data_IF_482369700441
#
_entry.id   IF_482369700441
#
_cell.length_a   1.000
_cell.length_b   1.000
_cell.length_c   1.000
_cell.angle_alpha   90.00
_cell.angle_beta   90.00
_cell.angle_gamma   90.00
#
_symmetry.space_group_name_H-M   'P 1'
#
loop_
_entity.id
_entity.type
_entity.pdbx_description
1 polymer ?
#
# COMPACT_ATOMS: atom_id res chain seq x y z
N UNK A 1 -8.74 -37.15 35.65
CA UNK A 1 -7.25 -37.36 35.91
C UNK A 1 -6.65 -36.29 35.26
N UNK A 2 -5.94 -35.21 35.97
CA UNK A 2 -4.88 -34.61 34.96
C UNK A 2 -3.82 -34.92 34.14
N UNK A 3 -3.81 -34.71 32.93
CA UNK A 3 -2.76 -34.95 32.02
C UNK A 3 -1.81 -34.75 32.26
N UNK A 4 -0.47 -35.96 31.81
CA UNK A 4 1.15 -35.53 32.20
C UNK A 4 1.55 -35.02 31.33
N UNK A 5 2.60 -34.48 31.29
CA UNK A 5 3.38 -33.18 31.04
C UNK A 5 3.55 -33.47 29.56
N UNK A 6 4.30 -35.15 29.15
CA UNK A 6 4.52 -35.50 28.31
C UNK A 6 2.97 -35.21 27.19
N UNK A 7 1.69 -35.39 27.20
CA UNK A 7 0.69 -35.73 27.00
C UNK A 7 0.31 -33.75 26.51
N UNK A 8 0.53 -33.39 27.62
CA UNK A 8 0.39 -31.86 27.16
C UNK A 8 1.64 -31.78 26.55
N UNK A 9 2.19 -31.36 25.81
CA UNK A 9 3.63 -31.12 25.67
C UNK A 9 3.49 -31.59 23.68
N UNK A 10 2.70 -33.25 23.93
CA UNK A 10 2.31 -33.08 22.40
C UNK A 10 1.29 -33.08 21.44
N UNK A 11 0.20 -32.68 22.63
CA UNK A 11 -1.36 -31.82 22.25
C UNK A 11 -0.75 -30.41 21.69
N UNK A 12 0.11 -29.34 22.23
CA UNK A 12 1.11 -28.14 22.15
C UNK A 12 1.22 -28.34 20.44
N UNK A 13 2.45 -29.74 20.29
CA UNK A 13 2.79 -29.78 19.28
C UNK A 13 2.23 -30.06 18.05
N UNK A 14 1.25 -30.95 18.24
CA UNK A 14 -0.09 -31.35 17.58
C UNK A 14 -0.52 -30.00 16.77
N UNK A 15 -1.15 -28.76 17.93
CA UNK A 15 -2.00 -27.81 17.54
C UNK A 15 -1.00 -27.03 16.61
N UNK A 16 0.36 -26.99 16.85
CA UNK A 16 1.75 -26.17 16.32
C UNK A 16 1.70 -26.59 14.59
N UNK A 17 1.99 -27.90 14.55
CA UNK A 17 1.95 -28.65 13.35
C UNK A 17 0.58 -28.57 12.58
N UNK A 18 -0.38 -28.48 13.07
CA UNK A 18 -1.70 -28.50 12.52
C UNK A 18 -2.13 -27.14 11.65
N UNK A 19 -1.67 -25.92 12.52
CA UNK A 19 -2.07 -24.74 12.16
C UNK A 19 -0.98 -24.32 10.78
N UNK A 20 0.31 -24.65 10.43
CA UNK A 20 1.52 -24.37 10.05
C UNK A 20 0.94 -25.44 8.67
N UNK A 21 0.74 -26.93 8.89
CA UNK A 21 -0.12 -27.48 7.51
C UNK A 21 -1.24 -26.60 7.25
N UNK A 22 -1.87 -25.97 7.64
CA UNK A 22 -3.42 -25.18 7.48
C UNK A 22 -3.51 -24.71 6.60
N UNK A 23 -2.22 -23.65 6.85
CA UNK A 23 -2.16 -22.41 5.68
C UNK A 23 -1.18 -23.22 4.51
N UNK A 24 0.18 -24.06 4.75
CA UNK A 24 0.40 -24.67 3.26
C UNK A 24 -1.00 -25.38 2.47
N UNK A 25 -1.39 -26.20 3.16
CA UNK A 25 -2.69 -26.97 2.44
C UNK A 25 -3.62 -25.80 1.81
N UNK A 26 -3.73 -24.57 1.85
CA UNK A 26 -4.35 -23.48 1.92
C UNK A 26 -3.98 -22.85 0.61
N UNK A 27 -2.53 -22.77 0.38
CA UNK A 27 -1.83 -22.30 -0.83
C UNK A 27 -1.77 -23.21 -1.65
N UNK A 28 -2.07 -24.30 -1.02
CA UNK A 28 -1.57 -25.79 -2.40
C UNK A 28 -3.16 -25.62 -2.96
N UNK A 29 -3.98 -25.91 -1.93
CA UNK A 29 -5.99 -25.56 -2.75
C UNK A 29 -5.60 -24.68 -3.96
N UNK A 30 -5.39 -23.59 -3.81
CA UNK A 30 -5.04 -22.18 -4.71
C UNK A 30 -4.18 -22.51 -5.54
N UNK A 31 -3.15 -23.06 -5.84
CA UNK A 31 -2.14 -23.31 -6.48
C UNK A 31 -2.53 -24.75 -7.25
N UNK A 32 -2.96 -25.25 -7.23
CA UNK A 32 -4.10 -26.79 -7.74
C UNK A 32 -5.35 -26.34 -8.22
N UNK A 33 -5.87 -25.34 -7.91
CA UNK A 33 -7.29 -24.94 -7.88
C UNK A 33 -8.02 -26.17 -8.04
N UNK A 34 -8.00 -26.66 -6.43
CA UNK A 34 -8.88 -27.94 -6.13
C UNK A 34 -10.23 -27.64 -5.92
N UNK A 35 -10.98 -26.55 -6.13
CA UNK A 35 -12.12 -26.45 -6.27
C UNK A 35 -12.99 -26.68 -7.32
N UNK A 36 -11.77 -26.54 -8.78
CA UNK A 36 -12.42 -27.14 -9.51
C UNK A 36 -13.02 -28.48 -10.26
N UNK A 37 -12.19 -29.72 -9.66
CA UNK A 37 -12.65 -30.81 -9.25
C UNK A 37 -13.82 -31.44 -8.64
N UNK A 38 -13.81 -30.69 -7.77
CA UNK A 38 -15.33 -30.55 -6.74
C UNK A 38 -16.59 -29.96 -7.14
N UNK A 39 -16.66 -29.40 -8.62
CA UNK A 39 -17.81 -28.61 -9.17
C UNK A 39 -17.79 -27.26 -8.77
N UNK A 40 -17.14 -26.63 -7.95
CA UNK A 40 -17.28 -25.54 -8.02
C UNK A 40 -16.87 -24.74 -9.30
N UNK A 41 -17.16 -23.30 -9.68
CA UNK A 41 -17.09 -22.45 -10.52
C UNK A 41 -15.94 -21.53 -10.08
N UNK A 42 -16.26 -20.74 -8.92
CA UNK A 42 -14.95 -20.10 -8.80
C UNK A 42 -14.59 -20.52 -6.99
N UNK A 43 -12.87 -20.09 -6.27
CA UNK A 43 -12.44 -20.32 -4.89
C UNK A 43 -13.59 -19.78 -4.17
N UNK A 44 -13.90 -18.28 -4.18
CA UNK A 44 -14.53 -17.64 -3.64
C UNK A 44 -16.53 -18.40 -3.13
N UNK A 45 -16.85 -19.43 -3.85
CA UNK A 45 -17.99 -20.05 -3.81
C UNK A 45 -17.56 -21.37 -3.20
N UNK A 46 -16.15 -22.28 -3.06
CA UNK A 46 -15.49 -23.24 -2.38
C UNK A 46 -15.13 -22.43 -1.17
N UNK A 47 -14.66 -21.53 -0.92
CA UNK A 47 -13.91 -20.85 -0.34
C UNK A 47 -15.50 -20.57 1.19
N UNK A 48 -16.77 -20.26 0.67
CA UNK A 48 -17.81 -20.03 1.50
C UNK A 48 -18.61 -20.56 2.20
N UNK A 49 -18.48 -22.06 1.17
CA UNK A 49 -19.32 -23.75 1.79
C UNK A 49 -18.15 -24.13 2.36
N UNK A 50 -16.85 -24.36 2.40
CA UNK A 50 -16.13 -25.20 3.58
C UNK A 50 -15.60 -24.39 4.16
N UNK A 51 -14.98 -23.16 4.26
CA UNK A 51 -14.09 -22.51 5.23
C UNK A 51 -14.63 -20.98 5.55
N UNK A 52 -15.40 -20.88 5.07
CA UNK A 52 -16.15 -20.22 5.98
C UNK A 52 -16.28 -19.44 7.74
N UNK A 53 -15.73 -18.39 7.95
CA UNK A 53 -15.64 -18.29 9.44
C UNK A 53 -14.22 -18.81 10.07
N UNK A 54 -13.24 -19.17 9.00
CA UNK A 54 -12.06 -19.33 9.53
C UNK A 54 -11.34 -17.89 8.91
N UNK A 55 -10.34 -17.67 10.36
CA UNK A 55 -9.45 -16.91 10.63
C UNK A 55 -7.80 -16.69 9.50
N UNK A 56 -8.40 -15.71 9.35
CA UNK A 56 -6.68 -16.11 8.33
C UNK A 56 -5.16 -15.25 9.12
N UNK A 57 -4.68 -16.23 9.61
CA UNK A 57 -3.96 -15.60 10.84
C UNK A 57 -2.06 -15.29 10.31
N UNK A 58 -1.97 -15.75 9.40
CA UNK A 58 -0.94 -15.01 8.62
C UNK A 58 -0.88 -13.68 7.68
N UNK A 59 0.03 -13.41 7.48
CA UNK A 59 -0.23 -12.55 6.48
C UNK A 59 0.02 -12.57 4.76
N UNK A 60 0.60 -13.97 4.86
CA UNK A 60 1.05 -14.76 3.57
C UNK A 60 -0.03 -15.54 3.07
N UNK A 61 -0.47 -16.20 3.74
CA UNK A 61 -1.71 -16.70 3.43
C UNK A 61 -3.17 -15.84 3.59
N UNK A 62 -3.17 -14.42 3.96
CA UNK A 62 -4.33 -13.14 3.49
C UNK A 62 -3.78 -12.51 2.06
N UNK A 63 -2.71 -12.62 1.50
CA UNK A 63 -2.27 -12.47 0.37
C UNK A 63 -2.60 -13.31 -0.30
N UNK A 64 -2.49 -14.41 -0.26
CA UNK A 64 -3.13 -15.77 -1.04
C UNK A 64 -4.42 -15.81 -1.62
N UNK A 65 -5.09 -16.23 -0.44
CA UNK A 65 -6.83 -15.43 -0.31
C UNK A 65 -6.88 -14.60 -1.49
N UNK A 66 -6.97 -13.19 -0.73
CA UNK A 66 -7.30 -11.92 -1.67
C UNK A 66 -6.89 -12.08 -2.52
N UNK A 67 -5.73 -12.36 -3.07
CA UNK A 67 -5.07 -12.37 -4.63
C UNK A 67 -6.15 -13.24 -5.43
N UNK A 68 -6.48 -14.20 -5.26
CA UNK A 68 -7.50 -15.13 -5.34
C UNK A 68 -8.50 -14.90 -5.81
N UNK A 69 -9.14 -14.25 -4.75
CA UNK A 69 -10.54 -13.66 -5.18
C UNK A 69 -10.41 -12.34 -6.11
N UNK A 70 -9.30 -11.75 -5.40
CA UNK A 70 -9.53 -10.38 -7.13
C UNK A 70 -9.07 -10.76 -8.44
N UNK A 71 -8.54 -11.69 -8.40
CA UNK A 71 -8.19 -12.61 -9.76
C UNK A 71 -9.65 -13.09 -10.38
N UNK A 72 -10.65 -13.90 -9.51
CA UNK A 72 -11.59 -14.00 -9.99
C UNK A 72 -12.88 -12.72 -10.66
N UNK A 73 -11.73 -11.57 -10.13
CA UNK A 73 -13.09 -10.24 -10.50
C UNK A 73 -13.60 -9.99 -9.79
N UNK A 74 -13.27 -10.00 -8.20
CA UNK A 74 -13.94 -10.03 -7.10
C UNK A 74 -13.74 -7.97 -6.57
N UNK A 75 -14.44 -7.43 -5.96
CA UNK A 75 -14.21 -5.74 -5.90
C UNK A 75 -13.79 -5.76 -4.00
N UNK A 76 -13.63 -4.52 -3.71
CA UNK A 76 -13.11 -5.01 -2.60
C UNK A 76 -14.34 -5.54 -1.21
N UNK A 77 -15.42 -5.35 -1.85
CA UNK A 77 -16.42 -5.14 -0.66
C UNK A 77 -16.69 -6.52 -0.82
N UNK A 78 -16.46 -7.14 -2.11
CA UNK A 78 -16.93 -8.47 -2.45
C UNK A 78 -16.22 -9.20 -1.59
N UNK A 79 -14.76 -9.12 -1.67
CA UNK A 79 -13.77 -10.09 -0.84
C UNK A 79 -13.56 -9.47 0.42
N UNK A 80 -14.20 -8.76 0.96
CA UNK A 80 -14.29 -8.63 2.36
C UNK A 80 -15.55 -9.25 2.52
N UNK A 81 -17.03 -9.10 2.25
CA UNK A 81 -17.91 -10.08 2.42
C UNK A 81 -17.22 -11.52 2.45
N UNK A 82 -17.26 -12.08 1.59
CA UNK A 82 -17.15 -13.31 1.45
C UNK A 82 -15.70 -14.26 2.36
N UNK A 83 -15.28 -12.83 2.75
CA UNK A 83 -14.01 -13.31 4.03
C UNK A 83 -14.84 -13.27 5.47
N UNK A 84 -15.83 -12.60 5.51
CA UNK A 84 -15.98 -12.12 6.67
C UNK A 84 -15.37 -11.49 7.62
N UNK A 85 -15.75 -10.51 9.09
CA UNK A 85 -15.70 -10.15 9.83
C UNK A 85 -14.77 -11.36 10.92
N UNK A 86 -14.99 -11.86 10.82
CA UNK A 86 -13.88 -12.99 11.59
C UNK A 86 -12.60 -13.31 10.92
N UNK A 87 -12.52 -13.40 9.65
CA UNK A 87 -11.13 -13.24 8.98
C UNK A 87 -10.00 -13.05 9.03
N UNK A 88 -10.15 -11.68 9.64
CA UNK A 88 -8.61 -10.75 10.43
C UNK A 88 -8.51 -9.84 8.65
N UNK A 89 -8.95 -9.96 8.19
CA UNK A 89 -8.69 -8.60 7.01
C UNK A 89 -9.53 -8.02 6.51
N UNK A 90 -9.53 -6.70 6.88
CA UNK A 90 -10.33 -5.75 6.83
C UNK A 90 -9.85 -4.94 5.14
N UNK A 91 -10.75 -4.14 4.84
CA UNK A 91 -10.87 -3.35 3.64
C UNK A 91 -9.92 -2.85 3.22
N UNK A 92 -9.17 -1.84 4.42
CA UNK A 92 -7.98 -1.11 4.28
C UNK A 92 -7.00 -2.31 3.74
N UNK A 93 -6.70 -3.28 4.51
CA UNK A 93 -5.60 -4.68 4.29
C UNK A 93 -6.14 -5.13 2.41
N UNK A 94 -7.16 -5.32 2.19
CA UNK A 94 -7.18 -5.69 0.84
C UNK A 94 -7.42 -4.63 -0.47
N UNK A 95 -7.77 -3.15 -0.17
CA UNK A 95 -6.96 -2.27 -0.46
C UNK A 95 -5.18 -2.18 -1.12
N UNK A 96 -4.48 -2.09 0.29
CA UNK A 96 -3.28 -2.15 0.29
C UNK A 96 -2.57 -3.73 -1.15
N UNK A 97 -3.02 -5.03 -0.49
CA UNK A 97 -2.63 -5.96 -1.38
C UNK A 97 -3.20 -5.96 -3.18
N UNK A 98 -4.34 -5.22 -3.13
CA UNK A 98 -5.14 -4.97 -4.64
C UNK A 98 -3.82 -4.18 -4.86
N UNK A 99 -3.18 -3.39 -4.18
CA UNK A 99 -2.45 -2.40 -5.06
C UNK A 99 -0.80 -2.78 -5.20
N UNK A 100 -0.93 -3.61 -4.36
CA UNK A 100 0.66 -4.69 -4.48
C UNK A 100 0.31 -5.63 -5.72
N UNK A 101 -0.81 -6.43 -5.73
CA UNK A 101 -1.20 -7.29 -6.36
C UNK A 101 -0.84 -6.45 -8.20
N UNK A 102 -1.40 -4.82 -8.31
CA UNK A 102 -1.19 -4.32 -9.44
C UNK A 102 -0.15 -3.87 -9.69
N UNK A 103 0.74 -3.79 -8.85
CA UNK A 103 2.24 -3.39 -9.11
C UNK A 103 3.10 -4.39 -9.40
N UNK A 104 2.73 -5.51 -9.51
CA UNK A 104 2.80 -7.48 -9.85
C UNK A 104 3.44 -7.86 -8.48
N UNK A 105 3.81 -7.52 -7.14
CA UNK A 105 3.95 -8.18 -6.51
C UNK A 105 3.59 -9.54 -5.95
N UNK A 106 4.22 -10.61 -6.06
CA UNK A 106 3.22 -11.86 -5.81
C UNK A 106 3.09 -11.82 -4.13
N UNK A 107 2.43 -12.90 -4.18
CA UNK A 107 1.00 -13.35 -2.80
C UNK A 107 2.40 -13.17 -1.78
N UNK A 108 3.37 -14.22 -2.16
CA UNK A 108 4.53 -14.68 -0.96
C UNK A 108 5.50 -14.01 -0.27
N UNK A 109 5.29 -12.52 -1.23
CA UNK A 109 6.13 -11.35 -1.17
C UNK A 109 5.27 -9.92 -0.17
N UNK A 110 4.50 -9.79 -0.76
CA UNK A 110 3.08 -9.12 -0.63
C UNK A 110 2.70 -8.32 1.13
N UNK A 111 3.31 -9.84 2.33
CA UNK A 111 3.90 -9.34 3.43
C UNK A 111 4.51 -8.78 3.90
N UNK A 112 5.71 -8.16 2.69
CA UNK A 112 7.33 -8.17 2.84
C UNK A 112 7.02 -6.14 2.83
N UNK A 113 6.94 -5.84 4.09
CA UNK A 113 6.98 -4.18 3.67
C UNK A 113 8.40 -3.58 3.51
N UNK A 114 7.88 -3.65 2.22
CA UNK A 114 9.38 -2.89 1.64
C UNK A 114 9.09 -1.48 2.15
N UNK A 115 10.64 -0.86 2.56
CA UNK A 115 10.84 0.36 3.33
C UNK A 115 10.38 1.15 2.59
N UNK A 116 9.54 1.98 3.34
CA UNK A 116 8.87 3.02 2.36
C UNK A 116 9.93 4.31 2.57
N UNK A 117 9.88 4.45 1.23
CA UNK A 117 10.70 5.44 0.84
C UNK A 117 10.05 6.66 1.45
N UNK A 118 10.55 7.49 2.45
CA UNK A 118 9.87 8.61 3.02
C UNK A 118 10.88 9.58 2.06
N UNK A 119 9.13 9.95 0.98
CA UNK A 119 8.96 10.96 -0.40
C UNK A 119 8.91 11.90 0.86
N UNK A 120 10.39 12.93 0.62
CA UNK A 120 10.76 14.36 1.45
C UNK A 120 9.61 15.37 0.31
N UNK A 121 8.74 16.20 1.25
CA UNK A 121 7.82 16.97 0.62
C UNK A 121 8.54 17.82 -0.44
N UNK A 122 7.90 17.73 -1.34
CA UNK A 122 8.82 18.99 -2.41
C UNK A 122 9.33 20.21 -1.77
N UNK A 123 10.60 20.17 -1.99
CA UNK A 123 11.30 21.21 -1.63
C UNK A 123 10.66 22.78 -1.77
N UNK A 124 10.16 23.69 -1.19
CA UNK A 124 9.48 24.79 -1.49
C UNK A 124 10.43 26.00 -2.06
N UNK A 125 9.71 27.41 -2.77
CA UNK A 125 10.57 27.83 -3.08
C UNK A 125 11.80 28.86 -2.60
N UNK A 126 13.17 28.78 -3.38
CA UNK A 126 13.91 29.45 -3.38
C UNK A 126 14.12 31.12 -3.15
N UNK A 127 14.72 32.23 -2.52
CA UNK A 127 14.10 33.35 -2.51
C UNK A 127 15.57 34.10 -2.42
N UNK A 128 16.17 34.64 -2.98
CA UNK A 128 17.16 36.01 -3.54
C UNK A 128 16.68 36.89 -2.01
N UNK A 129 17.52 37.38 -1.31
CA UNK A 129 17.45 38.90 -0.28
C UNK A 129 18.48 39.94 -1.21
N UNK A 130 17.90 41.10 -1.61
CA UNK A 130 18.48 42.23 -1.66
C UNK A 130 18.00 43.06 -0.98
N UNK A 131 19.42 44.09 -0.46
CA UNK A 131 19.37 45.02 0.60
C UNK A 131 19.50 46.17 -0.33
N UNK A 132 18.47 47.61 -0.11
CA UNK A 132 18.58 49.17 -0.63
C UNK A 132 18.32 49.64 0.58
N UNK A 133 18.74 51.05 -0.01
CA UNK A 133 19.46 52.44 0.74
C UNK A 133 17.01 52.40 0.74
N UNK A 134 16.84 53.67 1.46
CA UNK A 134 15.37 53.77 1.40
C UNK A 134 14.97 55.01 0.44
N UNK A 135 15.99 55.87 -0.17
CA UNK A 135 16.32 56.63 -1.94
C UNK A 135 16.37 56.18 -2.85
N UNK A 136 16.79 54.87 -2.47
CA UNK A 136 16.88 53.54 -4.11
C UNK A 136 15.60 52.75 -4.16
N UNK A 137 14.76 52.14 -3.24
CA UNK A 137 14.05 51.57 -3.36
C UNK A 137 12.75 52.27 -3.33
N UNK A 138 12.50 53.80 -3.05
CA UNK A 138 11.71 54.72 -3.72
C UNK A 138 11.76 54.91 -5.22
N UNK A 139 13.10 55.17 -5.61
CA UNK A 139 13.27 55.43 -7.09
C UNK A 139 12.99 53.94 -7.77
N UNK A 140 12.97 53.16 -7.38
CA UNK A 140 13.04 52.09 -7.88
C UNK A 140 11.41 51.48 -8.17
N UNK A 141 10.46 52.04 -7.34
CA UNK A 141 8.83 52.51 -6.64
C UNK A 141 8.58 53.03 -8.11
N UNK A 142 8.77 54.09 -7.95
CA UNK A 142 8.29 55.35 -9.39
C UNK A 142 9.23 54.91 -10.36
N UNK A 143 9.99 54.03 -10.92
CA UNK A 143 10.40 53.44 -12.02
C UNK A 143 9.63 52.28 -12.53
N UNK A 144 9.06 51.54 -11.36
CA UNK A 144 8.37 50.28 -11.84
C UNK A 144 6.73 50.63 -12.20
N UNK A 145 6.45 51.61 -11.29
CA UNK A 145 4.82 52.13 -11.29
C UNK A 145 4.72 52.97 -12.85
N UNK A 146 5.79 53.82 -13.54
CA UNK A 146 5.91 54.28 -14.53
C UNK A 146 5.95 53.33 -15.77
N UNK A 147 6.05 52.04 -15.19
CA UNK A 147 6.09 50.92 -16.61
C UNK A 147 4.63 49.80 -16.40
N UNK A 148 3.90 49.82 -15.12
CA UNK A 148 3.05 49.19 -14.75
C UNK A 148 2.85 47.99 -14.22
N UNK A 149 4.29 47.74 -13.81
CA UNK A 149 5.13 46.50 -12.89
C UNK A 149 5.28 46.46 -12.00
N UNK A 150 5.26 45.70 -11.06
CA UNK A 150 5.99 45.61 -9.72
C UNK A 150 7.53 45.51 -9.67
N UNK A 151 8.11 45.98 -8.88
CA UNK A 151 9.28 46.06 -8.50
C UNK A 151 9.79 44.18 -8.74
N UNK A 152 8.94 43.44 -8.01
CA UNK A 152 9.21 41.68 -7.90
C UNK A 152 9.18 40.93 -9.38
N UNK A 153 8.47 41.65 -10.12
CA UNK A 153 8.70 41.55 -11.77
C UNK A 153 10.26 41.51 -11.95
N UNK A 154 10.19 43.20 -12.50
CA UNK A 154 11.25 43.14 -13.52
C UNK A 154 12.57 42.60 -12.55
N UNK A 155 12.74 42.77 -10.90
CA UNK A 155 13.37 41.98 -10.65
C UNK A 155 13.85 40.74 -11.12
N UNK A 156 12.44 39.45 -11.05
CA UNK A 156 12.94 38.25 -12.00
C UNK A 156 12.94 38.37 -12.89
N UNK A 157 12.35 38.83 -13.83
CA UNK A 157 13.34 38.90 -15.15
C UNK A 157 14.71 39.37 -15.39
N UNK A 158 14.81 40.78 -15.04
CA UNK A 158 16.48 40.79 -14.90
C UNK A 158 17.81 40.06 -14.11
N UNK A 159 16.97 39.09 -13.34
CA UNK A 159 17.64 37.56 -12.68
C UNK A 159 17.66 36.83 -14.07
N UNK A 160 16.52 36.22 -14.28
CA UNK A 160 16.42 35.93 -15.69
C UNK A 160 17.55 36.00 -16.56
N UNK A 161 17.07 37.14 -16.93
CA UNK A 161 17.84 37.74 -18.25
C UNK A 161 19.63 37.48 -17.89
N UNK A 162 19.76 37.72 -17.23
CA UNK A 162 21.39 37.98 -16.36
C UNK A 162 22.00 36.75 -16.55
N UNK A 163 21.43 35.86 -16.01
CA UNK A 163 21.87 34.00 -16.28
C UNK A 163 21.57 33.84 -17.63
N UNK A 164 20.47 33.73 -18.50
CA UNK A 164 20.81 33.16 -19.87
C UNK A 164 21.86 34.39 -20.73
N UNK A 165 21.92 35.51 -20.71
CA UNK A 165 23.69 35.66 -20.99
C UNK A 165 24.87 35.56 -20.56
N UNK A 166 24.69 34.81 -19.53
CA UNK A 166 26.03 34.04 -19.42
C UNK A 166 25.69 32.58 -19.32
N UNK A 167 24.81 31.94 -20.05
CA UNK A 167 24.70 30.62 -20.60
C UNK A 167 25.35 30.25 -21.87
#
# INVERSE_FOLDING_TARGET
>A
MPITKRAATTLWNTLRDSLVNAEKTIIEIIEKKAWEPLGYDTFAEAWTDRLDGIRLTTNELRAHVVYQLLSEGADDEQVNNTLGPGSGVGIGTIKNLRRQRANGVPAGRASHLVRQHARRAPSGPRFVRCEFSAEEYAHFREVADAMGRSISEIAADAVRTAFEEMA
#
